data_IF_195679460919
#
_entry.id   IF_195679460919
#
_cell.length_a   1.000
_cell.length_b   1.000
_cell.length_c   1.000
_cell.angle_alpha   90.00
_cell.angle_beta   90.00
_cell.angle_gamma   90.00
#
_symmetry.space_group_name_H-M   'P 1'
#
loop_
_entity.id
_entity.type
_entity.pdbx_description
1 polymer ?
#
# COMPACT_ATOMS: atom_id res chain seq x y z
N UNK A 1 26.52 -5.13 13.88
CA UNK A 1 25.56 -4.63 14.08
C UNK A 1 24.89 -5.98 12.54
N UNK A 2 23.79 -7.09 13.13
CA UNK A 2 23.20 -7.94 12.71
C UNK A 2 22.42 -7.70 11.23
N UNK A 3 22.50 -8.13 10.56
CA UNK A 3 22.00 -7.94 9.13
C UNK A 3 21.06 -8.81 9.37
N UNK A 4 19.76 -7.99 9.72
CA UNK A 4 18.69 -8.68 9.59
C UNK A 4 18.35 -9.04 7.98
N UNK A 5 18.21 -10.37 8.01
CA UNK A 5 17.87 -11.06 6.76
C UNK A 5 16.62 -10.90 6.14
N UNK A 6 16.21 -9.99 5.52
CA UNK A 6 14.30 -9.58 5.36
C UNK A 6 14.12 -10.62 4.10
N UNK A 7 13.54 -11.05 4.37
CA UNK A 7 12.71 -11.86 3.49
C UNK A 7 11.74 -10.97 2.17
N UNK A 8 11.52 -11.98 1.07
CA UNK A 8 11.14 -11.41 -0.08
C UNK A 8 10.42 -10.12 0.05
N UNK A 9 9.56 -10.75 0.80
CA UNK A 9 7.91 -9.79 0.65
C UNK A 9 8.38 -8.69 1.57
N UNK A 10 9.23 -9.04 3.02
CA UNK A 10 9.74 -7.84 3.66
C UNK A 10 10.31 -6.45 2.75
N UNK A 11 11.23 -7.38 1.60
CA UNK A 11 12.05 -6.61 0.88
C UNK A 11 11.32 -5.60 -0.31
N UNK A 12 10.03 -6.10 -0.47
CA UNK A 12 9.14 -5.93 -1.39
C UNK A 12 8.36 -4.79 -0.55
N UNK A 13 8.01 -4.93 0.25
CA UNK A 13 7.08 -3.84 1.26
C UNK A 13 7.96 -2.72 1.67
N UNK A 14 9.06 -2.78 2.19
CA UNK A 14 9.56 -1.96 2.82
C UNK A 14 10.30 -1.20 1.11
N UNK A 15 10.57 -1.57 0.42
CA UNK A 15 11.00 -0.74 -1.28
C UNK A 15 9.74 0.05 -1.72
N UNK A 16 8.88 -0.38 -1.65
CA UNK A 16 7.71 0.48 -1.84
C UNK A 16 7.15 1.45 -1.01
N UNK A 17 7.26 1.28 0.53
CA UNK A 17 7.04 2.47 1.59
C UNK A 17 8.45 3.28 1.03
N UNK A 18 9.31 3.34 0.88
CA UNK A 18 10.69 4.06 0.74
C UNK A 18 10.37 4.87 -0.32
N UNK A 19 10.08 4.31 -0.94
CA UNK A 19 10.24 4.91 -2.58
C UNK A 19 9.25 5.52 -3.08
N UNK A 20 7.95 5.17 -2.84
CA UNK A 20 6.74 5.12 -3.45
C UNK A 20 5.35 6.29 -2.31
N UNK A 21 6.05 6.39 -0.85
CA UNK A 21 5.09 7.15 -0.06
C UNK A 21 4.39 8.15 -0.33
N UNK A 22 5.23 9.43 -1.52
CA UNK A 22 4.38 9.92 -2.08
C UNK A 22 3.24 9.29 -2.70
N UNK A 23 2.74 8.60 -3.53
CA UNK A 23 1.61 8.15 -3.77
C UNK A 23 0.39 7.98 -3.02
N UNK A 24 0.24 8.21 -2.00
CA UNK A 24 -0.70 8.47 -0.96
C UNK A 24 -1.88 10.21 -2.06
N UNK A 25 -1.30 10.81 -2.65
CA UNK A 25 -1.85 11.93 -3.20
C UNK A 25 -3.03 11.40 -4.58
N UNK A 26 -2.74 9.74 -5.15
CA UNK A 26 -3.60 9.20 -5.85
C UNK A 26 -4.50 8.89 -5.43
N UNK A 27 -6.29 8.68 -6.41
CA UNK A 27 -7.51 8.30 -5.86
C UNK A 27 -6.87 6.86 -4.93
N UNK A 28 -8.01 6.64 -3.92
CA UNK A 28 -7.57 5.49 -3.46
C UNK A 28 -8.17 4.38 -3.93
N UNK A 29 -8.55 4.64 -4.87
CA UNK A 29 -8.96 3.34 -5.83
C UNK A 29 -7.76 2.82 -6.89
N UNK A 30 -7.69 3.71 -7.39
CA UNK A 30 -5.78 3.54 -8.23
C UNK A 30 -4.70 2.92 -7.22
N UNK A 31 -4.71 2.82 -5.94
CA UNK A 31 -3.92 2.34 -5.03
C UNK A 31 -4.49 0.90 -4.63
N UNK A 32 -6.06 0.53 -4.36
CA UNK A 32 -6.35 -0.32 -4.81
C UNK A 32 -6.41 -1.51 -6.07
N UNK A 33 -6.30 -0.60 -7.50
CA UNK A 33 -6.03 -1.64 -8.58
C UNK A 33 -4.80 -2.00 -8.59
N UNK A 34 -3.60 -0.68 -8.05
CA UNK A 34 -2.38 -1.31 -8.42
C UNK A 34 -2.14 -2.51 -7.33
N UNK A 35 -2.06 -2.59 -5.99
CA UNK A 35 -2.15 -3.68 -5.13
C UNK A 35 -2.43 -4.98 -5.75
N UNK A 36 -3.62 -5.31 -6.28
CA UNK A 36 -4.04 -6.05 -6.72
C UNK A 36 -3.63 -6.84 -7.61
N UNK A 37 -2.81 -6.41 -8.59
CA UNK A 37 -2.04 -6.37 -9.94
C UNK A 37 -0.98 -7.14 -9.69
N UNK A 38 0.05 -6.41 -8.13
CA UNK A 38 0.67 -6.98 -7.50
C UNK A 38 0.50 -8.40 -6.73
N UNK A 39 -0.42 -8.85 -6.74
CA UNK A 39 -0.65 -10.11 -5.88
C UNK A 39 -1.19 -10.86 -7.07
N UNK A 40 -1.15 -10.56 -8.01
CA UNK A 40 -1.40 -11.64 -9.63
C UNK A 40 -0.22 -11.98 -9.65
N UNK A 41 1.05 -11.49 -9.91
CA UNK A 41 1.95 -11.94 -9.99
C UNK A 41 2.49 -13.43 -9.60
N UNK A 42 2.71 -14.16 -10.49
CA UNK A 42 3.38 -15.79 -9.98
C UNK A 42 4.86 -15.90 -10.47
N UNK A 43 5.37 -16.84 -10.17
CA UNK A 43 6.88 -17.25 -10.41
C UNK A 43 7.88 -16.83 -9.40
N UNK A 44 9.13 -17.03 -9.78
CA UNK A 44 10.07 -16.55 -8.54
C UNK A 44 10.08 -15.14 -7.80
N UNK A 45 9.50 -14.32 -8.68
CA UNK A 45 9.29 -12.96 -8.23
C UNK A 45 8.11 -12.57 -7.08
N UNK A 46 6.98 -13.79 -7.17
CA UNK A 46 5.92 -13.58 -6.55
C UNK A 46 6.14 -13.16 -4.85
N UNK A 47 6.57 -13.51 -4.15
CA UNK A 47 6.54 -12.86 -2.66
C UNK A 47 7.20 -11.27 -2.77
N UNK A 48 8.00 -11.50 -3.54
CA UNK A 48 8.55 -9.90 -3.96
C UNK A 48 7.09 -8.91 -4.09
N UNK A 49 6.45 -9.42 -5.37
CA UNK A 49 5.95 -8.24 -6.04
C UNK A 49 4.11 -8.51 -4.94
N UNK A 50 3.96 -9.84 -3.76
CA UNK A 50 2.78 -9.60 -2.74
C UNK A 50 3.18 -8.86 -1.53
N UNK A 51 4.57 -8.47 -1.63
CA UNK A 51 4.96 -7.37 -0.51
C UNK A 51 4.46 -5.61 -1.31
N UNK A 52 5.24 -5.55 -2.37
CA UNK A 52 4.54 -4.48 -3.20
C UNK A 52 3.30 -4.15 -3.17
N UNK A 53 2.20 -5.19 -3.28
CA UNK A 53 1.17 -5.33 -3.60
C UNK A 53 0.45 -5.03 -2.07
N UNK A 54 1.17 -5.33 -1.27
CA UNK A 54 0.38 -5.24 0.49
C UNK A 54 0.63 -3.82 1.10
N UNK A 55 1.41 -3.14 0.73
CA UNK A 55 1.75 -2.03 1.06
C UNK A 55 0.99 -0.84 -0.37
N UNK A 56 0.87 -1.08 -1.12
CA UNK A 56 -0.53 -0.62 -1.66
C UNK A 56 -1.73 -0.18 -1.14
N UNK A 57 -2.54 -1.83 -1.25
CA UNK A 57 -3.74 -2.07 -0.21
C UNK A 57 -3.80 -1.62 0.79
N UNK A 58 -2.64 -1.51 1.49
CA UNK A 58 -2.68 -0.70 3.39
C UNK A 58 -2.36 0.79 3.07
N UNK A 59 -2.08 1.15 2.22
CA UNK A 59 -2.46 2.77 1.63
C UNK A 59 -3.38 3.24 1.26
N UNK A 60 -4.10 2.08 0.30
CA UNK A 60 -5.38 2.76 -0.37
C UNK A 60 -6.37 2.54 0.75
N UNK A 61 -6.31 1.76 1.80
CA UNK A 61 -7.19 1.46 2.93
C UNK A 61 -7.16 3.05 4.01
N UNK A 62 -6.25 3.02 4.00
CA UNK A 62 -5.80 3.91 5.38
C UNK A 62 -6.25 5.27 4.41
N UNK A 63 -6.37 5.66 3.07
CA UNK A 63 -6.54 7.02 2.72
C UNK A 63 -8.30 6.90 2.46
N UNK A 64 -8.51 5.83 2.16
CA UNK A 64 -10.14 5.51 2.10
C UNK A 64 -10.97 5.72 3.74
N UNK A 65 -10.36 5.25 4.68
CA UNK A 65 -10.77 5.65 6.11
C UNK A 65 -10.75 7.48 6.59
N UNK A 66 -9.36 7.56 5.85
CA UNK A 66 -9.27 9.08 5.96
C UNK A 66 -10.72 10.32 5.13
N UNK A 67 -10.80 9.74 4.01
CA UNK A 67 -11.62 10.55 3.51
C UNK A 67 -13.13 10.18 3.99
N UNK A 68 -13.60 8.78 4.61
CA UNK A 68 -14.89 8.93 5.06
C UNK A 68 -14.81 9.42 6.58
N UNK A 69 -13.52 9.62 7.11
CA UNK A 69 -13.52 10.48 9.01
C UNK A 69 -13.74 12.04 8.52
N UNK A 70 -13.13 12.57 7.27
CA UNK A 70 -13.28 13.56 6.49
C UNK A 70 -14.64 14.28 6.74
N UNK A 71 -15.04 13.36 5.53
CA UNK A 71 -16.78 13.50 5.21
C UNK A 71 -17.80 13.58 6.47
N UNK A 72 -17.65 13.00 7.74
CA UNK A 72 -18.37 12.48 8.95
C UNK A 72 -18.37 14.26 9.50
N UNK A 73 -16.73 14.44 9.56
CA UNK A 73 -16.60 15.91 10.12
C UNK A 73 -17.18 17.00 9.63
N UNK A 74 -17.50 16.92 8.26
CA UNK A 74 -18.29 18.04 7.54
C UNK A 74 -19.67 18.04 7.92
N UNK A 75 -20.40 17.18 8.01
CA UNK A 75 -21.54 17.14 8.00
C UNK A 75 -21.80 17.63 9.46
N UNK A 76 -21.31 17.17 10.88
CA UNK A 76 -21.23 17.95 12.28
C UNK A 76 -21.16 19.11 12.49
N UNK A 77 -20.97 20.12 11.22
CA UNK A 77 -20.46 21.40 10.84
C UNK A 77 -21.46 22.46 10.85
N UNK A 78 -23.06 21.40 9.65
CA UNK A 78 -23.69 21.75 9.39
C UNK A 78 -24.87 21.94 10.13
#
# INVERSE_FOLDING_TARGET
>A
MSRQHLSDFEIGYEYVRKRYSFLAKHSSQHLWELGNAYLQTRGANAELSRGMGFYFLELGIKMRLAEIASAHKKEDCV
#
